data_IF_847407694093
#
_entry.id   IF_847407694093
#
_cell.length_a   1.000
_cell.length_b   1.000
_cell.length_c   1.000
_cell.angle_alpha   90.00
_cell.angle_beta   90.00
_cell.angle_gamma   90.00
#
_symmetry.space_group_name_H-M   'P 1'
#
loop_
_entity.id
_entity.type
_entity.pdbx_description
1 polymer ?
#
# COMPACT_ATOMS: atom_id res chain seq x y z
N UNK A 1 0.65 -45.82 -16.92
CA UNK A 1 0.51 -44.41 -16.85
C UNK A 1 1.14 -43.76 -15.54
N UNK A 2 2.57 -43.31 -15.35
CA UNK A 2 3.53 -42.76 -14.97
C UNK A 2 3.18 -41.02 -14.25
N UNK A 3 2.93 -40.95 -13.56
CA UNK A 3 2.82 -39.50 -12.77
C UNK A 3 4.16 -39.23 -13.01
N UNK A 4 4.29 -38.16 -14.22
CA UNK A 4 5.56 -37.23 -14.21
C UNK A 4 5.31 -36.13 -13.08
N UNK A 5 6.21 -36.32 -11.55
CA UNK A 5 6.40 -35.18 -10.78
C UNK A 5 7.28 -33.99 -11.28
N UNK A 6 6.62 -32.66 -12.01
CA UNK A 6 7.23 -31.70 -11.97
C UNK A 6 8.72 -31.18 -10.34
N UNK A 7 9.85 -30.95 -10.91
CA UNK A 7 10.03 -30.60 -10.14
C UNK A 7 10.21 -29.19 -9.27
N UNK A 8 10.50 -29.18 -7.94
CA UNK A 8 10.29 -28.62 -6.64
C UNK A 8 10.77 -26.82 -6.80
N UNK A 9 11.66 -26.93 -7.95
CA UNK A 9 12.73 -25.65 -8.25
C UNK A 9 11.87 -24.19 -8.64
N UNK A 10 10.88 -24.49 -8.65
CA UNK A 10 10.13 -23.31 -9.79
C UNK A 10 9.40 -21.85 -8.38
N UNK A 11 9.14 -22.58 -7.04
CA UNK A 11 7.84 -21.74 -6.53
C UNK A 11 9.13 -20.70 -5.26
N UNK A 12 10.16 -20.42 -5.70
CA UNK A 12 11.25 -19.40 -4.57
C UNK A 12 11.61 -18.57 -5.40
N UNK A 13 10.62 -18.03 -6.16
CA UNK A 13 11.10 -16.49 -7.11
C UNK A 13 10.07 -15.67 -5.76
N UNK A 14 10.85 -15.11 -5.37
CA UNK A 14 10.49 -13.41 -5.17
C UNK A 14 9.78 -13.25 -3.16
N UNK A 15 11.02 -13.54 -2.77
CA UNK A 15 10.31 -12.72 -1.25
C UNK A 15 11.49 -12.28 -0.80
N UNK A 16 12.01 -11.00 -1.60
CA UNK A 16 13.35 -10.17 -0.58
C UNK A 16 12.82 -9.93 0.82
N UNK A 17 13.95 -10.23 1.27
CA UNK A 17 13.83 -9.87 2.87
C UNK A 17 13.29 -8.17 3.40
N UNK A 18 12.38 -8.29 4.32
CA UNK A 18 12.45 -7.28 4.54
C UNK A 18 13.59 -5.75 4.48
N UNK A 19 14.70 -6.07 5.02
CA UNK A 19 15.72 -5.14 4.73
C UNK A 19 16.19 -4.96 3.85
N UNK A 20 16.08 -6.10 2.68
CA UNK A 20 16.40 -6.27 1.02
C UNK A 20 15.53 -4.80 0.35
N UNK A 21 13.97 -4.78 0.62
CA UNK A 21 13.11 -4.24 0.31
C UNK A 21 13.31 -2.59 0.92
N UNK A 22 13.76 -2.32 2.18
CA UNK A 22 14.39 -1.20 2.71
C UNK A 22 15.47 -1.05 2.03
N UNK A 23 16.42 -1.64 1.66
CA UNK A 23 17.62 -1.27 1.27
C UNK A 23 17.39 -0.41 -0.37
N UNK A 24 16.57 -1.19 -1.20
CA UNK A 24 16.45 -1.23 -2.09
C UNK A 24 15.27 0.45 -2.54
N UNK A 25 14.42 0.67 -1.40
CA UNK A 25 13.52 1.89 -1.52
C UNK A 25 14.16 2.80 -0.71
N UNK A 26 15.28 2.73 -0.14
CA UNK A 26 15.94 3.81 0.12
C UNK A 26 17.44 3.84 -0.69
N UNK A 27 17.71 3.35 -1.68
CA UNK A 27 18.45 3.24 -2.61
C UNK A 27 17.60 4.52 -3.68
N UNK A 28 16.85 4.40 -4.26
CA UNK A 28 16.41 4.83 -5.07
C UNK A 28 15.33 6.26 -4.95
N UNK A 29 15.08 6.07 -3.00
CA UNK A 29 14.60 7.69 -2.92
C UNK A 29 15.89 8.72 -3.27
N UNK A 30 17.11 8.50 -2.66
CA UNK A 30 17.97 9.61 -2.68
C UNK A 30 18.48 10.25 -3.71
N UNK A 31 18.12 10.13 -4.84
CA UNK A 31 17.94 11.18 -6.30
C UNK A 31 16.81 12.17 -6.59
N UNK A 32 15.67 12.13 -5.48
CA UNK A 32 14.72 13.35 -5.64
C UNK A 32 15.26 14.32 -5.36
N UNK A 33 15.79 15.92 -5.89
CA UNK A 33 15.63 17.15 -5.03
C UNK A 33 14.51 17.34 -4.65
N UNK A 34 14.70 17.78 -2.96
CA UNK A 34 13.20 17.81 -2.26
C UNK A 34 12.44 19.20 -2.26
N UNK A 35 11.22 19.45 -2.71
CA UNK A 35 10.47 20.39 -3.13
C UNK A 35 10.13 20.21 -1.51
N UNK A 36 9.59 21.89 -1.16
CA UNK A 36 9.44 22.48 -0.24
C UNK A 36 8.24 21.69 0.34
N UNK A 37 7.63 20.74 1.35
CA UNK A 37 6.35 20.12 1.87
C UNK A 37 6.43 18.93 1.42
N UNK A 38 6.16 17.84 2.77
CA UNK A 38 6.01 16.91 2.15
C UNK A 38 5.25 16.17 1.88
N UNK A 39 4.97 15.68 -0.06
CA UNK A 39 3.74 15.14 -0.91
C UNK A 39 3.53 14.01 -0.43
N UNK A 40 2.47 13.40 -0.35
CA UNK A 40 2.12 11.61 0.03
C UNK A 40 2.16 11.45 -2.14
N UNK A 41 1.38 12.10 -2.61
CA UNK A 41 0.98 11.90 -4.19
C UNK A 41 1.07 12.98 -4.61
N UNK A 42 1.75 12.79 -5.84
CA UNK A 42 1.58 13.49 -6.85
C UNK A 42 0.58 14.33 -7.81
N UNK A 43 -0.21 15.57 -7.25
CA UNK A 43 -1.58 15.95 -8.03
C UNK A 43 -1.63 15.39 -9.62
N UNK A 44 -2.86 15.35 -10.10
CA UNK A 44 -2.76 14.93 -11.36
C UNK A 44 -3.22 15.92 -12.35
N UNK A 45 -2.72 16.85 -11.63
CA UNK A 45 -2.54 18.83 -12.04
C UNK A 45 -1.16 18.64 -12.77
N UNK A 46 0.05 18.02 -12.09
CA UNK A 46 0.85 17.96 -12.29
C UNK A 46 1.53 16.57 -13.09
N UNK A 47 0.27 16.32 -13.89
CA UNK A 47 1.09 15.59 -15.05
C UNK A 47 1.81 16.12 -16.13
N UNK A 48 3.24 15.69 -16.57
CA UNK A 48 3.62 16.32 -17.38
C UNK A 48 3.42 16.57 -18.58
N UNK A 49 3.18 17.86 -19.26
CA UNK A 49 3.25 18.17 -20.72
C UNK A 49 3.79 17.43 -21.55
N UNK A 50 2.71 17.50 -22.68
CA UNK A 50 3.17 16.77 -23.83
C UNK A 50 4.73 17.30 -24.20
N UNK A 51 5.89 16.43 -24.77
CA UNK A 51 6.90 16.70 -25.06
C UNK A 51 7.20 16.28 -26.84
N UNK A 52 7.94 17.06 -26.92
CA UNK A 52 8.78 16.18 -28.73
C UNK A 52 10.05 16.31 -29.08
N UNK A 53 10.60 15.56 -29.67
CA UNK A 53 11.97 15.17 -30.18
C UNK A 53 12.06 16.23 -31.14
N UNK A 54 13.25 16.52 -31.42
CA UNK A 54 13.93 16.95 -32.81
C UNK A 54 13.50 16.69 -34.09
N UNK A 55 13.02 15.36 -34.23
CA UNK A 55 12.18 14.20 -35.17
C UNK A 55 10.62 14.83 -35.32
N UNK A 56 10.13 15.64 -34.24
CA UNK A 56 8.70 15.86 -34.19
C UNK A 56 8.06 14.88 -33.89
N UNK A 57 8.64 13.86 -32.95
CA UNK A 57 8.14 12.83 -32.34
C UNK A 57 8.08 12.74 -30.59
N UNK A 58 6.41 12.77 -30.08
CA UNK A 58 5.44 12.59 -29.09
C UNK A 58 7.14 12.49 -28.36
N UNK A 59 7.38 12.66 -27.02
CA UNK A 59 8.24 11.44 -26.11
C UNK A 59 7.27 11.23 -24.98
N UNK A 60 7.24 10.23 -24.54
CA UNK A 60 6.82 9.81 -23.27
C UNK A 60 6.60 10.92 -21.90
N UNK A 61 5.86 11.16 -21.30
CA UNK A 61 5.65 11.74 -20.31
C UNK A 61 6.39 11.86 -19.23
N UNK A 62 6.61 10.08 -18.95
CA UNK A 62 7.58 9.60 -17.42
C UNK A 62 9.14 10.02 -18.07
N UNK A 63 9.44 8.65 -18.90
CA UNK A 63 10.98 8.51 -18.72
C UNK A 63 11.60 9.45 -20.87
N UNK A 64 10.52 10.31 -21.12
CA UNK A 64 11.21 10.61 -22.54
C UNK A 64 11.66 10.22 -23.70
N UNK A 65 11.19 8.95 -23.54
CA UNK A 65 11.86 8.13 -24.35
C UNK A 65 10.52 8.21 -25.97
N UNK A 66 10.73 8.53 -26.87
CA UNK A 66 10.19 8.63 -27.91
C UNK A 66 9.29 7.48 -28.29
N UNK A 67 8.37 8.28 -29.09
CA UNK A 67 6.64 7.42 -29.07
C UNK A 67 6.62 6.97 -30.42
N UNK A 68 6.31 5.70 -30.76
CA UNK A 68 6.31 5.22 -32.25
C UNK A 68 4.92 4.63 -31.98
N UNK A 69 4.46 5.33 -33.30
CA UNK A 69 2.63 4.70 -33.83
C UNK A 69 1.87 5.57 -33.24
N UNK A 70 0.81 4.48 -32.57
CA UNK A 70 -0.42 6.03 -32.42
C UNK A 70 0.25 6.22 -30.10
N UNK A 71 0.59 6.08 -30.17
CA UNK A 71 1.03 6.17 -28.77
C UNK A 71 1.23 7.50 -28.69
N UNK A 72 0.35 8.22 -27.38
CA UNK A 72 0.50 9.62 -27.16
C UNK A 72 1.02 10.17 -26.28
N UNK A 73 1.08 9.24 -25.01
CA UNK A 73 1.72 9.63 -23.70
C UNK A 73 2.49 8.74 -22.96
N UNK A 74 2.35 7.57 -23.07
CA UNK A 74 3.47 6.65 -22.55
C UNK A 74 4.12 5.75 -23.24
N UNK A 75 5.57 5.57 -23.53
CA UNK A 75 5.90 4.32 -24.37
C UNK A 75 5.73 2.90 -24.10
N UNK A 76 5.25 2.76 -23.12
CA UNK A 76 4.62 1.19 -22.08
C UNK A 76 3.87 1.40 -21.13
N UNK A 77 2.87 -0.08 -20.71
CA UNK A 77 2.50 0.13 -19.72
C UNK A 77 2.89 0.38 -18.34
N UNK A 78 4.21 0.09 -17.98
CA UNK A 78 5.17 0.15 -16.92
C UNK A 78 5.33 1.78 -16.69
N UNK A 79 5.37 2.54 -17.71
CA UNK A 79 5.34 4.16 -17.48
C UNK A 79 4.01 4.78 -16.81
N UNK A 80 3.36 3.91 -17.81
CA UNK A 80 1.89 4.17 -17.02
C UNK A 80 1.33 4.05 -15.94
N UNK A 81 1.89 2.54 -15.25
CA UNK A 81 1.50 2.23 -14.24
C UNK A 81 2.04 3.23 -12.89
N UNK A 82 3.91 3.42 -13.28
CA UNK A 82 4.50 4.13 -12.52
C UNK A 82 3.99 5.67 -12.30
N UNK A 83 3.16 6.26 -13.17
CA UNK A 83 2.82 7.43 -13.07
C UNK A 83 1.40 7.37 -11.76
N UNK A 84 0.69 6.41 -12.56
CA UNK A 84 -0.77 6.32 -11.54
C UNK A 84 -0.51 5.78 -9.74
N UNK A 85 0.82 5.28 -9.75
CA UNK A 85 1.05 4.80 -8.58
C UNK A 85 1.53 5.86 -7.93
N UNK A 86 2.18 6.80 -8.26
CA UNK A 86 2.60 7.97 -7.97
C UNK A 86 1.38 9.27 -7.42
N UNK A 87 0.48 9.20 -8.60
CA UNK A 87 -0.69 10.19 -8.55
C UNK A 87 -2.12 9.51 -7.82
N UNK A 88 -2.34 8.16 -7.95
CA UNK A 88 -3.93 8.07 -7.54
C UNK A 88 -3.54 6.51 -6.13
N UNK A 89 -3.69 7.18 -5.33
CA UNK A 89 -3.92 6.53 -4.24
C UNK A 89 -4.62 4.97 -4.26
N UNK A 90 -5.68 5.01 -5.00
CA UNK A 90 -6.65 3.94 -5.03
C UNK A 90 -5.99 2.96 -6.22
N UNK A 91 -4.96 3.47 -7.40
CA UNK A 91 -4.42 2.51 -7.99
C UNK A 91 -3.04 1.65 -7.32
N UNK A 92 -2.57 3.08 -6.61
CA UNK A 92 -1.60 2.35 -5.72
C UNK A 92 -1.48 1.47 -4.91
N UNK A 93 -2.95 1.26 -4.30
CA UNK A 93 -3.70 0.10 -3.32
C UNK A 93 -3.77 -0.78 -3.96
N UNK A 94 -4.25 -0.59 -5.19
CA UNK A 94 -4.81 -1.96 -6.15
C UNK A 94 -3.16 -2.35 -6.53
N UNK A 95 -2.33 -1.97 -7.17
CA UNK A 95 -1.07 -2.83 -7.22
C UNK A 95 -0.38 -3.20 -5.88
N UNK A 96 -0.34 -2.97 -4.83
CA UNK A 96 0.19 -3.41 -3.91
C UNK A 96 -0.45 -4.68 -3.14
N UNK A 97 -2.32 -4.49 -3.53
CA UNK A 97 -2.91 -5.75 -3.17
C UNK A 97 -2.30 -6.88 -4.14
N UNK A 98 -2.31 -6.15 -5.53
CA UNK A 98 -2.29 -7.30 -6.59
C UNK A 98 -0.64 -8.27 -6.32
N UNK A 99 0.11 -7.49 -5.80
CA UNK A 99 1.50 -8.21 -5.35
C UNK A 99 1.15 -8.79 -4.10
N UNK A 100 0.99 -7.87 -2.75
CA UNK A 100 1.18 -8.56 -1.56
C UNK A 100 0.23 -9.89 -1.16
N UNK A 101 -1.05 -9.76 -2.23
CA UNK A 101 -2.11 -10.21 -1.56
C UNK A 101 -2.96 -10.08 -0.24
N UNK A 102 -2.66 -8.55 0.31
CA UNK A 102 -2.70 -8.38 1.61
C UNK A 102 -2.07 -8.86 2.89
N UNK A 103 -1.33 -9.68 2.11
CA UNK A 103 -0.26 -10.35 3.34
C UNK A 103 0.91 -9.19 3.59
N UNK A 104 0.70 -8.98 5.32
CA UNK A 104 1.49 -7.98 6.22
C UNK A 104 3.49 -7.96 5.78
N UNK A 105 3.94 -7.48 5.44
CA UNK A 105 4.96 -7.15 5.12
C UNK A 105 5.97 -7.94 6.65
N UNK A 106 5.41 -7.14 7.12
CA UNK A 106 6.34 -6.59 9.40
C UNK A 106 6.04 -8.40 9.72
N UNK A 107 4.65 -9.07 10.06
CA UNK A 107 4.48 -10.10 10.63
C UNK A 107 4.11 -11.07 9.70
N UNK A 108 4.13 -11.25 8.42
CA UNK A 108 3.80 -12.07 7.49
C UNK A 108 2.05 -12.81 7.76
N UNK A 109 1.28 -12.19 8.55
CA UNK A 109 -0.25 -12.07 8.31
C UNK A 109 -0.67 -12.16 7.36
N UNK A 110 -1.77 -13.10 6.97
CA UNK A 110 -2.44 -13.10 5.54
C UNK A 110 -3.90 -12.16 6.38
N UNK A 111 -4.28 -11.04 6.01
CA UNK A 111 -5.27 -9.96 7.02
C UNK A 111 -6.36 -10.43 5.64
N UNK A 112 -6.27 -10.10 4.36
CA UNK A 112 -7.39 -10.43 3.87
C UNK A 112 -7.79 -11.35 3.79
N UNK A 113 -7.17 -12.79 4.34
CA UNK A 113 -7.85 -14.16 4.23
C UNK A 113 -8.61 -13.85 5.56
N UNK A 114 -8.01 -13.38 6.84
CA UNK A 114 -8.53 -13.49 8.22
C UNK A 114 -9.59 -12.44 8.20
N UNK A 115 -9.84 -10.75 7.08
CA UNK A 115 -11.23 -10.34 7.17
C UNK A 115 -12.40 -10.54 6.28
N UNK A 116 -11.99 -12.25 5.39
CA UNK A 116 -13.16 -12.53 4.91
C UNK A 116 -13.37 -13.73 5.54
N UNK A 117 -12.53 -14.03 6.54
CA UNK A 117 -13.64 -15.42 7.80
C UNK A 117 -13.96 -14.33 8.32
N UNK A 118 -13.78 -13.57 9.11
CA UNK A 118 -14.59 -12.71 10.32
C UNK A 118 -16.08 -12.26 9.29
N UNK A 119 -15.84 -11.67 7.94
CA UNK A 119 -16.79 -11.12 7.48
C UNK A 119 -17.81 -12.02 7.66
N UNK A 120 -17.13 -13.59 6.86
CA UNK A 120 -18.20 -14.54 6.78
C UNK A 120 -19.25 -15.11 7.86
N UNK A 121 -18.22 -15.18 9.25
CA UNK A 121 -18.99 -15.53 10.35
C UNK A 121 -20.26 -13.98 10.41
N UNK A 122 -19.82 -12.89 10.51
CA UNK A 122 -20.86 -11.72 11.22
C UNK A 122 -21.90 -12.07 10.04
N UNK A 123 -21.82 -12.16 8.47
CA UNK A 123 -22.82 -12.75 7.29
C UNK A 123 -23.61 -13.81 7.88
N UNK A 124 -23.08 -14.91 8.56
CA UNK A 124 -23.60 -16.08 8.76
C UNK A 124 -24.31 -15.67 10.29
N UNK A 125 -24.52 -14.73 11.15
CA UNK A 125 -24.49 -14.61 12.66
C UNK A 125 -25.90 -13.79 12.00
N UNK A 126 -25.91 -12.41 11.09
CA UNK A 126 -26.89 -11.61 10.92
C UNK A 126 -27.92 -12.69 9.99
N UNK A 127 -27.78 -13.59 9.54
CA UNK A 127 -28.68 -14.47 8.83
C UNK A 127 -29.89 -15.16 9.55
N UNK A 128 -28.96 -15.33 11.01
CA UNK A 128 -29.09 -16.20 11.83
C UNK A 128 -30.42 -15.34 12.93
N UNK A 129 -30.05 -13.94 12.99
CA UNK A 129 -31.17 -13.55 14.15
C UNK A 129 -31.97 -12.13 13.37
N UNK A 130 -31.49 -11.67 12.01
CA UNK A 130 -31.93 -10.82 11.45
C UNK A 130 -33.31 -11.04 11.56
N UNK A 131 -34.16 -12.54 11.64
CA UNK A 131 -35.54 -12.45 11.26
C UNK A 131 -36.07 -12.35 12.64
N UNK A 132 -35.48 -12.14 14.02
CA UNK A 132 -36.11 -12.28 15.22
C UNK A 132 -35.98 -10.80 15.99
N UNK A 133 -34.62 -10.55 15.14
CA UNK A 133 -34.27 -8.89 16.24
C UNK A 133 -35.15 -7.99 15.46
N UNK A 134 -35.59 -6.88 16.06
CA UNK A 134 -35.67 -5.49 15.36
C UNK A 134 -34.17 -4.69 14.63
N UNK A 135 -33.98 -3.64 13.86
CA UNK A 135 -33.16 -3.17 13.54
C UNK A 135 -32.14 -2.47 14.57
N UNK A 136 -32.57 -2.13 15.12
CA UNK A 136 -31.77 -1.77 16.57
C UNK A 136 -31.14 -2.47 16.96
N UNK A 137 -31.58 -3.67 17.45
CA UNK A 137 -31.13 -5.01 18.19
C UNK A 137 -30.20 -5.75 17.33
N UNK A 138 -30.91 -5.53 16.02
CA UNK A 138 -29.78 -6.38 15.14
C UNK A 138 -28.20 -5.47 14.90
N UNK A 139 -28.59 -4.60 14.59
CA UNK A 139 -26.90 -3.70 14.49
C UNK A 139 -26.24 -3.94 15.83
N UNK A 140 -27.09 -3.31 17.44
CA UNK A 140 -26.48 -3.87 18.36
C UNK A 140 -25.35 -5.23 18.60
N UNK A 141 -26.46 -6.51 18.56
CA UNK A 141 -26.06 -7.80 18.04
C UNK A 141 -24.53 -8.04 16.94
N UNK A 142 -25.00 -7.46 15.59
CA UNK A 142 -23.51 -7.63 14.95
C UNK A 142 -22.71 -7.12 15.44
N UNK A 143 -22.47 -5.93 15.77
CA UNK A 143 -21.27 -5.02 16.41
C UNK A 143 -20.80 -5.86 17.25
N UNK A 144 -21.57 -6.16 18.47
CA UNK A 144 -21.10 -7.07 19.32
C UNK A 144 -20.41 -8.42 19.27
N UNK A 145 -21.04 -9.68 17.98
CA UNK A 145 -20.28 -10.38 17.39
C UNK A 145 -19.08 -10.06 16.58
N UNK A 146 -19.18 -8.58 16.07
CA UNK A 146 -17.86 -8.62 15.07
C UNK A 146 -16.66 -8.35 16.24
N UNK A 147 -17.43 -8.10 17.22
CA UNK A 147 -15.86 -7.40 18.44
C UNK A 147 -15.24 -8.93 19.00
N UNK A 148 -16.43 -9.42 19.04
CA UNK A 148 -15.84 -10.99 19.61
C UNK A 148 -15.02 -11.83 18.35
N UNK A 149 -15.89 -11.66 17.39
CA UNK A 149 -14.94 -12.29 16.15
C UNK A 149 -13.52 -11.86 15.74
N UNK A 150 -13.51 -10.55 15.57
CA UNK A 150 -12.30 -9.80 15.87
C UNK A 150 -11.12 -10.07 16.82
N UNK A 151 -11.89 -10.04 18.21
CA UNK A 151 -10.96 -10.28 18.97
C UNK A 151 -10.24 -11.85 18.76
N UNK A 152 -11.10 -13.19 18.71
CA UNK A 152 -10.23 -14.29 18.56
C UNK A 152 -9.56 -14.32 17.40
N UNK A 153 -9.40 -13.32 16.43
CA UNK A 153 -7.96 -13.40 15.84
C UNK A 153 -7.08 -12.25 16.11
N UNK A 154 -7.09 -11.83 17.41
CA UNK A 154 -6.40 -11.03 17.92
C UNK A 154 -6.34 -9.65 17.24
N UNK A 155 -7.28 -9.31 17.30
CA UNK A 155 -7.31 -7.46 16.51
C UNK A 155 -8.22 -6.87 17.78
N UNK A 156 -7.65 -6.13 18.55
CA UNK A 156 -8.04 -5.23 19.24
C UNK A 156 -9.29 -4.34 18.83
N UNK A 157 -9.48 -3.95 17.22
CA UNK A 157 -10.68 -2.92 16.95
C UNK A 157 -11.27 -3.81 15.32
N UNK A 158 -12.15 -4.00 15.24
CA UNK A 158 -12.57 -4.52 13.91
C UNK A 158 -12.50 -3.43 13.48
N UNK A 159 -12.00 -3.49 12.14
CA UNK A 159 -11.86 -2.72 11.10
C UNK A 159 -12.87 -3.22 9.86
N UNK A 160 -13.28 -2.35 8.41
CA UNK A 160 -13.75 -3.23 7.46
C UNK A 160 -12.80 -3.43 6.45
N UNK A 161 -11.38 -2.94 6.84
CA UNK A 161 -10.14 -3.76 6.19
C UNK A 161 -8.59 -3.57 7.32
N UNK A 162 -8.72 -4.62 7.49
CA UNK A 162 -7.33 -5.49 8.17
C UNK A 162 -6.05 -5.26 7.43
N UNK A 163 -6.15 -4.61 6.48
CA UNK A 163 -4.77 -4.30 5.69
C UNK A 163 -4.87 -2.51 5.59
N UNK A 164 -3.16 -2.15 5.34
CA UNK A 164 -3.24 -0.67 5.16
C UNK A 164 -2.49 -0.37 4.15
N UNK A 165 -2.03 -0.17 2.98
CA UNK A 165 -1.04 0.54 2.59
C UNK A 165 -0.10 1.57 2.95
N UNK A 166 1.86 1.22 3.19
CA UNK A 166 2.13 2.03 3.86
C UNK A 166 3.21 2.75 3.16
N UNK A 167 3.86 3.32 3.38
CA UNK A 167 5.07 3.62 2.77
C UNK A 167 6.25 3.16 3.38
N UNK A 168 7.44 2.28 3.27
CA UNK A 168 8.56 1.55 3.67
C UNK A 168 9.33 2.76 3.77
N UNK A 169 10.06 3.66 3.80
CA UNK A 169 10.20 4.85 4.07
C UNK A 169 9.53 5.96 4.43
N UNK A 170 9.37 6.67 5.18
CA UNK A 170 8.22 7.39 5.64
C UNK A 170 8.03 8.84 4.58
N UNK A 171 6.88 9.34 4.37
CA UNK A 171 6.92 10.52 3.65
C UNK A 171 7.29 11.66 4.04
N UNK A 172 7.88 12.14 5.59
CA UNK A 172 8.50 13.10 5.61
C UNK A 172 10.30 12.70 5.76
N UNK A 173 10.36 11.30 5.80
CA UNK A 173 12.06 11.05 5.06
C UNK A 173 11.99 10.79 3.95
N UNK A 174 11.22 11.40 2.68
CA UNK A 174 11.56 11.31 1.25
C UNK A 174 10.55 10.40 0.54
N UNK A 175 10.06 9.86 1.36
CA UNK A 175 9.20 8.44 0.87
C UNK A 175 7.93 8.28 0.21
N UNK A 176 7.65 9.69 0.30
CA UNK A 176 6.39 10.46 -0.77
C UNK A 176 6.78 10.16 -2.29
N UNK A 177 5.68 10.36 -3.40
CA UNK A 177 5.71 10.93 -4.52
C UNK A 177 6.37 9.25 -5.06
N UNK A 178 6.33 8.17 -5.03
CA UNK A 178 6.89 6.98 -4.65
C UNK A 178 6.56 6.18 -5.63
N UNK A 179 7.64 4.98 -6.46
CA UNK A 179 6.98 3.94 -7.01
C UNK A 179 6.54 3.22 -6.42
N UNK A 180 5.74 1.73 -6.61
CA UNK A 180 5.34 0.14 -5.91
C UNK A 180 6.65 -0.20 -4.99
N UNK A 181 7.84 0.41 -5.71
CA UNK A 181 9.10 -0.15 -4.79
C UNK A 181 8.79 0.27 -2.78
N UNK A 182 8.44 1.12 -2.62
CA UNK A 182 8.36 1.98 -1.15
C UNK A 182 7.20 1.72 -1.08
N UNK A 183 6.32 0.87 -1.32
CA UNK A 183 5.15 0.83 -1.22
C UNK A 183 4.79 -0.71 -0.26
N UNK A 184 4.01 -0.93 0.62
CA UNK A 184 3.81 -2.28 1.72
C UNK A 184 2.80 -2.60 2.06
N UNK A 185 2.07 -3.73 2.11
CA UNK A 185 0.70 -4.08 3.05
C UNK A 185 1.64 -4.44 4.11
N UNK A 186 0.43 -3.73 5.21
CA UNK A 186 0.76 -4.07 6.55
C UNK A 186 -0.84 -4.56 7.38
N UNK A 187 -0.65 -5.51 8.07
CA UNK A 187 -1.85 -5.18 8.41
C UNK A 187 -1.89 -4.11 10.12
N UNK A 188 -3.49 -3.75 10.25
CA UNK A 188 -3.88 -2.61 10.67
C UNK A 188 -3.01 -2.51 12.61
N UNK A 189 -2.70 -3.95 13.10
CA UNK A 189 -1.85 -3.84 14.56
C UNK A 189 -0.34 -3.48 13.60
N UNK A 190 -0.13 -4.28 12.69
CA UNK A 190 1.46 -3.42 12.43
C UNK A 190 1.73 -2.38 12.15
N UNK A 191 0.68 -1.53 11.24
CA UNK A 191 0.15 -0.25 10.87
C UNK A 191 0.34 0.57 11.90
N UNK A 192 -0.48 0.25 13.28
CA UNK A 192 -0.70 1.19 14.40
C UNK A 192 0.33 1.26 14.71
N UNK A 193 1.97 0.26 15.10
CA UNK A 193 2.72 0.00 15.83
C UNK A 193 3.41 1.14 15.11
N UNK A 194 3.74 1.11 13.64
CA UNK A 194 4.81 1.65 12.98
C UNK A 194 4.12 3.35 13.14
N UNK A 195 2.46 3.72 12.87
CA UNK A 195 2.52 5.36 12.96
C UNK A 195 2.96 5.54 14.25
N UNK A 196 2.89 4.75 15.25
CA UNK A 196 2.89 5.18 16.79
C UNK A 196 4.74 5.81 16.96
N UNK A 197 5.25 4.48 16.54
CA UNK A 197 6.70 4.66 16.25
C UNK A 197 7.42 5.84 15.33
N UNK A 198 6.53 6.27 14.17
CA UNK A 198 6.96 7.50 13.72
C UNK A 198 6.35 8.96 14.24
N UNK A 199 5.10 9.00 15.01
CA UNK A 199 4.74 9.94 15.69
C UNK A 199 5.57 10.74 16.85
N UNK A 200 6.52 9.17 17.71
CA UNK A 200 7.81 9.77 18.31
C UNK A 200 8.28 10.22 18.26
N UNK A 201 8.82 9.65 16.78
CA UNK A 201 10.32 10.23 16.16
C UNK A 201 10.11 11.74 15.66
N UNK A 202 8.70 11.95 15.24
CA UNK A 202 8.38 13.62 14.92
C UNK A 202 8.25 14.44 15.99
N UNK A 203 7.53 13.75 17.03
CA UNK A 203 7.39 14.82 18.49
C UNK A 203 8.87 15.11 18.89
N UNK A 204 10.08 13.91 18.65
CA UNK A 204 11.36 14.27 19.25
C UNK A 204 12.22 15.55 18.56
N UNK A 205 12.04 15.29 16.82
CA UNK A 205 12.52 16.36 16.04
C UNK A 205 11.83 17.48 16.11
N UNK A 206 10.80 18.04 16.00
CA UNK A 206 9.96 19.26 16.46
C UNK A 206 10.78 19.68 17.64
N UNK A 207 10.72 19.23 18.59
CA UNK A 207 11.48 19.90 20.29
C UNK A 207 12.51 20.12 20.22
N UNK A 208 13.41 19.17 19.58
CA UNK A 208 15.03 19.61 19.26
C UNK A 208 15.29 21.05 17.99
N UNK A 209 14.52 20.72 17.05
CA UNK A 209 14.41 22.06 16.42
C UNK A 209 13.68 23.44 17.11
N UNK A 210 13.41 23.18 18.57
CA UNK A 210 12.78 24.41 18.77
C UNK A 210 13.48 25.14 20.19
N UNK A 211 14.42 23.83 20.46
CA UNK A 211 15.82 24.65 20.88
C UNK A 211 16.19 25.36 20.48
N UNK A 212 16.39 26.87 21.06
CA UNK A 212 17.60 27.85 20.15
C UNK A 212 19.12 27.49 19.89
N UNK A 213 19.46 27.08 19.26
CA UNK A 213 20.93 26.99 18.70
C UNK A 213 21.82 28.12 19.34
N UNK A 214 22.65 27.34 20.12
CA UNK A 214 23.60 28.83 20.87
C UNK A 214 24.20 29.64 20.09
#
# INVERSE_FOLDING_TARGET
MRKVRLPKVLRQKQKSSKAERQKAATARVAHSQKPPGYRRFTPQSELPAERFDENGNRLCRLCSTPLSGRRRSWCSQDCQDHWLIRSMPSFARKKVFERDRGVCAECGVDAHTRDSRIARQVRAEEKRVKAILSPQQLKQHLQSHLQQVATEFGLDTPKMMGWQMDHIVAVEDGGGECGLENLQTLCTVCHKKKSKAQAAVRSRKRKASSVPVP
#
